data_IF_616728047475
#
_entry.id   IF_616728047475
#
_cell.length_a   1.000
_cell.length_b   1.000
_cell.length_c   1.000
_cell.angle_alpha   90.00
_cell.angle_beta   90.00
_cell.angle_gamma   90.00
#
_symmetry.space_group_name_H-M   'P 1'
#
loop_
_entity.id
_entity.type
_entity.pdbx_description
1 polymer ?
#
# COMPACT_ATOMS: atom_id res chain seq x y z
N UNK A 1 18.16 23.63 14.36
CA UNK A 1 16.41 23.54 14.16
C UNK A 1 15.90 23.98 15.62
N UNK A 2 15.37 25.26 15.81
CA UNK A 2 14.85 25.22 16.65
C UNK A 2 13.67 24.08 17.14
N UNK A 3 13.81 23.01 18.09
CA UNK A 3 13.04 22.12 18.92
C UNK A 3 11.87 22.55 19.72
N UNK A 4 11.74 23.92 19.94
CA UNK A 4 10.70 24.25 20.91
C UNK A 4 9.49 24.35 19.91
N UNK A 5 9.39 24.37 18.65
CA UNK A 5 7.89 24.54 17.66
C UNK A 5 7.70 22.80 17.51
N UNK A 6 6.38 22.66 17.65
CA UNK A 6 5.79 21.54 17.55
C UNK A 6 5.59 21.41 15.59
N UNK A 7 6.02 20.44 15.15
CA UNK A 7 5.84 19.49 13.74
C UNK A 7 4.48 19.95 13.02
N UNK A 8 3.99 21.33 12.76
CA UNK A 8 2.66 21.64 12.61
C UNK A 8 2.50 20.76 11.67
N UNK A 9 2.78 20.68 9.99
CA UNK A 9 3.00 20.46 8.72
C UNK A 9 3.21 19.30 8.52
N UNK A 10 3.94 18.59 9.71
CA UNK A 10 4.11 17.17 9.50
C UNK A 10 2.23 16.64 10.13
N UNK A 11 2.06 17.42 11.38
CA UNK A 11 0.78 16.87 11.76
C UNK A 11 -0.61 16.83 11.23
N UNK A 12 -0.56 18.60 10.61
CA UNK A 12 -0.98 18.86 9.31
C UNK A 12 -1.25 17.47 8.70
N UNK A 13 -0.30 17.12 7.94
CA UNK A 13 -0.29 16.13 6.44
C UNK A 13 -0.96 14.69 7.32
N UNK A 14 -0.21 14.63 8.38
CA UNK A 14 -0.51 12.92 9.42
C UNK A 14 -2.39 13.21 9.60
N UNK A 15 -2.81 14.12 9.70
CA UNK A 15 -4.37 13.99 10.46
C UNK A 15 -5.14 14.09 8.87
N UNK A 16 -4.56 14.75 8.12
CA UNK A 16 -5.50 14.99 6.86
C UNK A 16 -4.87 13.23 5.98
N UNK A 17 -4.18 12.74 6.20
CA UNK A 17 -4.07 11.36 5.60
C UNK A 17 -4.73 10.28 6.30
N UNK A 18 -4.79 10.12 7.60
CA UNK A 18 -5.16 9.54 8.33
C UNK A 18 -6.72 9.63 8.49
N UNK A 19 -7.21 11.03 8.35
CA UNK A 19 -9.17 11.15 7.87
C UNK A 19 -9.31 10.30 6.65
N UNK A 20 -8.57 10.62 5.87
CA UNK A 20 -8.61 9.94 4.70
C UNK A 20 -9.13 8.45 4.42
N UNK A 21 -8.04 7.87 5.05
CA UNK A 21 -7.59 6.81 5.31
C UNK A 21 -8.87 5.79 6.14
N UNK A 22 -9.13 6.83 6.68
CA UNK A 22 -10.51 6.42 7.79
C UNK A 22 -12.34 6.43 7.07
N UNK A 23 -11.97 7.19 5.86
CA UNK A 23 -13.06 7.57 4.84
C UNK A 23 -14.24 8.61 5.57
N UNK A 24 -13.40 9.23 6.52
CA UNK A 24 -14.35 10.35 7.27
C UNK A 24 -14.09 12.05 6.92
N UNK A 25 -15.25 12.61 6.66
CA UNK A 25 -15.37 13.45 6.23
C UNK A 25 -14.56 14.56 7.76
N UNK A 26 -13.88 15.81 7.45
CA UNK A 26 -13.40 17.07 8.43
C UNK A 26 -14.63 17.44 9.31
N UNK A 27 -16.14 17.21 8.64
CA UNK A 27 -17.47 17.61 9.87
C UNK A 27 -17.59 16.79 10.59
N UNK A 28 -16.74 15.18 10.43
CA UNK A 28 -17.45 13.72 11.36
C UNK A 28 -17.30 13.87 12.04
N UNK A 29 -15.38 13.70 11.60
CA UNK A 29 -13.74 13.81 12.56
C UNK A 29 -14.23 15.03 13.89
N UNK A 30 -14.61 16.21 13.40
CA UNK A 30 -14.72 17.40 14.01
C UNK A 30 -16.09 17.14 15.25
N UNK A 31 -17.19 16.41 14.74
CA UNK A 31 -18.83 16.33 15.90
C UNK A 31 -18.17 15.20 16.33
N UNK A 32 -17.07 14.54 15.95
CA UNK A 32 -17.21 13.07 17.28
C UNK A 32 -15.92 13.55 18.53
N UNK A 33 -14.88 14.44 17.84
CA UNK A 33 -14.01 14.42 18.64
C UNK A 33 -14.43 15.73 19.14
N UNK A 34 -15.45 16.34 19.27
CA UNK A 34 -16.28 17.31 20.33
C UNK A 34 -15.48 18.97 19.81
N UNK A 35 -14.89 18.76 18.82
CA UNK A 35 -14.33 20.47 18.14
C UNK A 35 -14.91 21.05 16.63
N UNK A 36 -14.51 22.36 16.72
CA UNK A 36 -15.35 23.02 15.78
C UNK A 36 -14.61 22.53 14.39
N UNK A 37 -15.54 22.41 13.38
CA UNK A 37 -14.78 22.24 12.21
C UNK A 37 -13.85 22.91 11.39
N UNK A 38 -14.31 24.34 11.86
CA UNK A 38 -13.40 25.60 11.33
C UNK A 38 -11.74 25.04 11.99
N UNK A 39 -11.64 24.31 13.24
CA UNK A 39 -10.38 24.17 14.03
C UNK A 39 -9.87 23.00 13.20
N UNK A 40 -10.75 21.90 13.08
CA UNK A 40 -9.95 20.84 12.23
C UNK A 40 -9.34 20.77 10.72
N UNK A 41 -9.91 21.74 10.27
CA UNK A 41 -9.91 22.48 8.90
C UNK A 41 -8.40 23.38 8.69
N UNK A 42 -8.68 24.06 9.71
CA UNK A 42 -7.12 25.12 10.00
C UNK A 42 -5.93 24.09 10.34
N UNK A 43 -6.34 23.26 11.35
CA UNK A 43 -4.93 22.09 11.28
C UNK A 43 -4.72 21.52 10.25
N UNK A 44 -5.39 20.70 9.46
CA UNK A 44 -4.78 19.71 8.41
C UNK A 44 -4.47 20.89 7.49
N UNK A 45 -4.40 22.17 7.28
CA UNK A 45 -4.01 23.39 6.43
C UNK A 45 -2.35 23.66 7.29
N UNK A 46 -1.85 23.61 8.31
CA UNK A 46 -1.09 23.83 8.73
C UNK A 46 -1.16 25.34 9.57
N UNK A 47 -2.41 25.03 9.91
CA UNK A 47 -2.88 26.56 10.67
C UNK A 47 -3.11 26.81 11.76
N UNK A 48 -2.45 27.08 13.05
CA UNK A 48 -2.64 27.44 14.37
C UNK A 48 -1.79 26.10 15.02
N UNK A 49 -2.14 26.16 16.38
CA UNK A 49 -1.38 25.94 17.71
C UNK A 49 -2.50 25.22 18.09
N UNK A 50 -3.01 23.94 18.07
CA UNK A 50 -3.40 22.86 18.85
C UNK A 50 -3.03 22.43 20.46
N UNK A 51 -3.83 22.75 21.18
CA UNK A 51 -3.57 21.90 22.43
C UNK A 51 -3.59 20.26 22.31
N UNK A 52 -2.67 19.73 23.28
CA UNK A 52 -2.64 18.33 23.62
C UNK A 52 -3.95 17.52 23.79
N UNK A 53 -4.94 18.33 24.23
CA UNK A 53 -6.37 17.65 24.22
C UNK A 53 -7.25 17.41 22.80
N UNK A 54 -6.63 18.47 22.10
CA UNK A 54 -7.27 18.64 20.70
C UNK A 54 -6.92 17.52 19.85
N UNK A 55 -5.36 17.50 19.57
CA UNK A 55 -4.67 16.10 18.83
C UNK A 55 -5.17 15.30 19.63
N UNK A 56 -5.20 14.87 20.87
CA UNK A 56 -5.68 13.68 21.68
C UNK A 56 -6.75 12.72 20.75
N UNK A 57 -8.28 14.13 21.29
CA UNK A 57 -9.62 13.95 21.08
C UNK A 57 -9.61 13.05 19.50
N UNK A 58 -8.78 13.90 18.41
CA UNK A 58 -8.76 13.62 16.77
C UNK A 58 -8.34 12.00 16.94
N UNK A 59 -6.79 12.10 17.37
CA UNK A 59 -6.53 10.63 17.76
C UNK A 59 -7.47 9.62 18.07
N UNK A 60 -8.08 9.56 19.03
CA UNK A 60 -9.27 8.59 19.50
C UNK A 60 -10.27 8.56 18.49
N UNK A 61 -10.93 9.87 17.85
CA UNK A 61 -11.32 9.46 16.69
C UNK A 61 -11.53 8.79 15.74
N UNK A 62 -9.61 8.84 15.06
CA UNK A 62 -9.27 8.24 13.76
C UNK A 62 -8.25 6.89 14.40
N UNK A 63 -8.61 6.25 15.15
CA UNK A 63 -7.96 5.16 16.08
C UNK A 63 -6.77 4.98 15.51
N UNK A 64 -5.82 6.37 16.15
CA UNK A 64 -4.46 6.24 16.03
C UNK A 64 -3.29 6.27 17.05
N UNK A 65 -2.79 6.16 17.32
CA UNK A 65 -1.39 6.66 18.88
C UNK A 65 -0.79 7.71 18.33
N UNK A 66 -0.83 8.67 19.76
CA UNK A 66 -0.64 10.29 19.41
C UNK A 66 0.60 9.92 18.59
N UNK A 67 1.59 9.61 19.36
CA UNK A 67 2.74 9.15 18.46
C UNK A 67 2.94 9.32 17.04
N UNK A 68 1.89 8.78 16.70
CA UNK A 68 1.88 8.97 15.00
C UNK A 68 2.04 10.27 14.34
N UNK A 69 1.21 11.40 15.22
CA UNK A 69 1.29 12.76 14.91
C UNK A 69 2.59 13.59 14.82
N UNK A 70 3.44 12.83 15.82
CA UNK A 70 4.95 13.66 15.88
C UNK A 70 6.08 13.13 15.26
N UNK A 71 5.97 11.81 14.74
CA UNK A 71 6.71 10.93 14.31
C UNK A 71 6.93 11.18 13.03
N UNK A 72 8.30 11.68 12.65
CA UNK A 72 8.68 11.89 11.46
C UNK A 72 9.18 10.49 10.73
N UNK A 73 8.67 10.31 10.00
CA UNK A 73 8.98 9.16 8.79
C UNK A 73 10.43 9.34 8.73
N UNK A 74 11.48 8.86 9.41
CA UNK A 74 12.97 8.72 8.77
C UNK A 74 13.28 7.73 7.54
N UNK A 75 13.10 8.54 6.30
CA UNK A 75 13.39 7.87 5.12
C UNK A 75 14.80 6.79 5.55
N UNK A 76 14.59 5.59 5.93
CA UNK A 76 15.38 4.26 5.68
C UNK A 76 15.73 3.45 4.37
N UNK A 77 16.91 3.70 4.13
CA UNK A 77 17.49 3.13 3.37
C UNK A 77 17.10 1.29 3.23
N UNK A 78 16.31 0.65 2.93
CA UNK A 78 16.21 -1.09 2.67
C UNK A 78 16.63 -1.45 1.59
N UNK A 79 17.35 -2.58 2.43
CA UNK A 79 18.26 -3.46 0.72
C UNK A 79 17.72 -5.10 0.81
N UNK A 80 16.95 -5.64 -0.01
CA UNK A 80 16.78 -6.95 0.27
C UNK A 80 17.51 -7.48 -0.91
N UNK A 81 18.27 -8.47 -0.49
CA UNK A 81 19.32 -9.32 -1.58
C UNK A 81 18.34 -10.45 -2.04
N UNK A 82 18.42 -10.86 -3.34
CA UNK A 82 17.79 -11.50 -3.76
C UNK A 82 18.02 -12.79 -3.18
N UNK A 83 16.61 -13.60 -3.15
CA UNK A 83 16.79 -14.94 -2.15
C UNK A 83 16.61 -14.39 -0.70
N UNK A 84 16.16 -13.25 -0.75
CA UNK A 84 16.33 -13.31 0.74
C UNK A 84 14.46 -12.00 0.92
N UNK A 85 14.29 -12.49 1.91
CA UNK A 85 12.99 -11.69 2.26
C UNK A 85 11.91 -12.46 2.85
N UNK A 86 10.77 -12.58 3.20
CA UNK A 86 9.52 -13.13 4.01
C UNK A 86 9.05 -13.74 2.37
N UNK A 87 8.46 -14.63 2.60
CA UNK A 87 8.11 -15.59 0.98
C UNK A 87 7.07 -16.32 1.70
N UNK A 88 6.30 -16.51 0.53
CA UNK A 88 4.85 -17.35 1.02
C UNK A 88 5.09 -18.05 -0.72
N UNK A 89 4.33 -19.65 -0.13
CA UNK A 89 4.34 -20.30 -1.41
C UNK A 89 3.07 -20.46 -1.93
N UNK A 90 2.43 -21.08 -3.28
CA UNK A 90 1.61 -21.93 -3.25
C UNK A 90 1.79 -23.55 -3.02
N UNK A 91 0.40 -23.78 -2.55
CA UNK A 91 0.78 -25.52 -2.04
C UNK A 91 1.54 -26.41 -2.95
N UNK A 92 1.46 -26.06 -4.05
CA UNK A 92 2.51 -26.94 -4.57
C UNK A 92 4.19 -26.49 -5.24
N UNK A 93 4.24 -25.42 -4.44
CA UNK A 93 5.65 -24.77 -4.49
C UNK A 93 5.71 -24.19 -5.88
N UNK A 94 5.00 -23.61 -7.20
CA UNK A 94 5.18 -23.55 -8.03
C UNK A 94 5.16 -22.23 -8.53
N UNK A 95 4.87 -21.67 -7.52
CA UNK A 95 4.50 -19.97 -7.41
C UNK A 95 5.14 -19.52 -5.64
N UNK A 96 6.13 -18.83 -6.28
CA UNK A 96 6.40 -18.17 -4.55
C UNK A 96 6.64 -16.30 -4.81
N UNK A 97 6.07 -15.76 -3.88
CA UNK A 97 5.72 -14.49 -3.75
C UNK A 97 7.22 -13.84 -2.60
N UNK A 98 7.70 -12.62 -2.94
CA UNK A 98 8.24 -12.58 -1.72
C UNK A 98 8.13 -10.80 -1.41
N UNK A 99 7.49 -10.82 -0.56
CA UNK A 99 7.20 -9.46 0.00
C UNK A 99 8.44 -7.93 0.00
N UNK A 100 8.47 -7.50 -0.74
CA UNK A 100 10.14 -6.46 -0.84
C UNK A 100 9.08 -5.13 -0.05
N UNK A 101 7.91 -4.58 -0.28
CA UNK A 101 7.61 -3.45 0.21
C UNK A 101 6.17 -3.85 0.77
N UNK A 102 5.89 -3.43 2.35
CA UNK A 102 4.76 -3.21 2.62
C UNK A 102 4.03 -2.26 2.56
N UNK A 103 3.07 -1.77 1.83
CA UNK A 103 2.40 -0.60 2.19
C UNK A 103 2.58 0.14 3.89
N UNK A 104 3.06 1.10 3.51
CA UNK A 104 3.47 2.47 4.83
C UNK A 104 1.72 3.04 4.76
N UNK A 105 1.49 2.99 6.13
CA UNK A 105 -0.01 4.37 5.93
C UNK A 105 -0.61 4.75 5.38
N UNK A 106 0.40 5.92 4.18
CA UNK A 106 -0.16 6.41 3.69
C UNK A 106 -0.15 5.99 1.93
N UNK A 107 0.09 4.64 1.62
CA UNK A 107 0.47 4.41 0.48
C UNK A 107 -0.16 3.05 0.18
N UNK A 108 -1.32 3.09 -0.85
CA UNK A 108 -2.09 1.65 -0.86
C UNK A 108 -1.30 1.00 -1.76
N UNK A 109 -0.37 0.20 -1.42
CA UNK A 109 0.72 -0.35 -2.79
C UNK A 109 1.65 -1.70 -1.90
N UNK A 110 1.69 -3.04 -2.28
CA UNK A 110 2.85 -4.17 -1.47
C UNK A 110 3.37 -4.11 -2.63
N UNK A 111 4.51 -3.99 -2.73
CA UNK A 111 5.35 -5.09 -4.17
C UNK A 111 6.47 -6.01 -3.93
N UNK A 112 5.80 -6.79 -5.07
CA UNK A 112 5.97 -8.48 -4.84
C UNK A 112 7.31 -8.87 -5.61
N UNK A 113 8.19 -9.47 -5.70
CA UNK A 113 9.36 -10.59 -6.55
C UNK A 113 8.18 -11.94 -6.41
N UNK A 114 8.05 -12.07 -7.54
CA UNK A 114 7.74 -12.97 -8.04
C UNK A 114 8.23 -14.23 -8.67
N UNK A 115 8.53 -15.28 -8.28
CA UNK A 115 8.87 -16.51 -9.47
C UNK A 115 8.06 -17.91 -9.15
N UNK A 116 7.71 -18.14 -10.78
CA UNK A 116 6.76 -19.31 -11.23
C UNK A 116 7.94 -20.28 -11.82
N UNK A 117 7.51 -21.45 -11.42
CA UNK A 117 8.45 -22.64 -12.76
C UNK A 117 7.03 -22.94 -13.32
N UNK A 118 7.34 -23.46 -14.67
CA UNK A 118 6.32 -24.11 -15.69
C UNK A 118 5.50 -25.07 -15.09
N UNK A 119 4.47 -24.85 -15.42
CA UNK A 119 3.47 -26.22 -14.99
C UNK A 119 2.02 -25.36 -15.33
N UNK A 120 1.29 -25.94 -14.12
CA UNK A 120 -0.67 -25.57 -14.46
C UNK A 120 -0.48 -24.21 -13.73
N UNK A 121 -1.07 -23.02 -14.60
CA UNK A 121 -1.44 -21.70 -14.36
C UNK A 121 -2.31 -21.80 -12.67
N UNK A 122 -1.33 -20.38 -12.24
CA UNK A 122 -1.62 -19.96 -10.67
C UNK A 122 -2.98 -19.39 -10.67
N UNK A 123 -4.04 -19.81 -10.14
CA UNK A 123 -5.06 -18.79 -10.09
C UNK A 123 -5.53 -18.40 -9.06
N UNK A 124 -5.57 -17.19 -9.03
CA UNK A 124 -6.07 -16.40 -7.80
C UNK A 124 -7.46 -16.09 -7.70
N UNK A 125 -7.53 -15.87 -6.55
CA UNK A 125 -8.86 -15.68 -6.94
C UNK A 125 -8.84 -14.26 -6.09
N UNK A 126 -10.24 -13.30 -6.26
CA UNK A 126 -10.65 -12.12 -6.21
C UNK A 126 -9.91 -11.35 -5.24
N UNK A 127 -9.31 -10.25 -5.12
CA UNK A 127 -9.00 -9.79 -3.77
C UNK A 127 -9.87 -8.53 -3.69
N UNK A 128 -9.74 -7.98 -2.75
CA UNK A 128 -10.62 -6.60 -1.93
C UNK A 128 -10.77 -5.60 -3.11
N UNK A 129 -12.41 -5.14 -3.46
CA UNK A 129 -12.71 -4.85 -4.66
C UNK A 129 -11.66 -3.34 -4.91
N UNK A 130 -11.64 -3.03 -6.20
CA UNK A 130 -10.67 -1.62 -6.14
C UNK A 130 -8.90 -2.22 -6.37
N UNK A 131 -8.94 -2.94 -6.03
CA UNK A 131 -7.88 -3.70 -6.41
C UNK A 131 -7.41 -3.35 -7.95
N UNK A 132 -5.59 -2.92 -8.09
CA UNK A 132 -5.57 -2.73 -9.52
C UNK A 132 -4.17 -3.71 -9.27
N UNK A 133 -3.32 -4.97 -10.28
CA UNK A 133 -2.11 -5.33 -10.57
C UNK A 133 -1.64 -4.84 -11.43
N UNK A 134 -0.38 -4.61 -11.21
CA UNK A 134 0.76 -4.04 -12.73
C UNK A 134 1.93 -4.83 -12.14
N UNK A 135 1.94 -5.79 -13.18
CA UNK A 135 3.08 -7.00 -13.82
C UNK A 135 4.40 -6.03 -14.61
N UNK A 136 5.88 -6.64 -13.99
CA UNK A 136 6.61 -6.37 -15.41
C UNK A 136 6.93 -7.53 -15.36
N UNK A 137 7.33 -8.57 -16.44
CA UNK A 137 8.01 -9.59 -16.87
C UNK A 137 9.59 -9.32 -16.44
N UNK A 138 10.63 -9.65 -15.54
CA UNK A 138 11.73 -9.47 -15.41
C UNK A 138 12.40 -10.56 -16.18
N UNK A 139 12.27 -11.79 -16.72
CA UNK A 139 12.86 -12.70 -16.44
C UNK A 139 11.83 -14.02 -17.29
N UNK A 140 12.11 -14.47 -18.61
CA UNK A 140 11.32 -15.58 -19.25
C UNK A 140 9.90 -15.19 -19.21
N UNK A 141 9.17 -15.99 -19.95
CA UNK A 141 8.13 -15.30 -20.41
C UNK A 141 6.97 -15.93 -19.82
N UNK A 142 5.82 -15.43 -19.31
CA UNK A 142 4.18 -15.73 -18.72
C UNK A 142 3.10 -15.72 -19.52
N UNK A 143 2.53 -16.13 -19.45
CA UNK A 143 0.89 -16.08 -20.36
C UNK A 143 0.08 -15.88 -18.10
N UNK A 144 -0.74 -14.00 -18.18
CA UNK A 144 -0.87 -13.69 -17.12
C UNK A 144 -2.09 -12.60 -17.87
N UNK A 145 -2.96 -12.07 -16.25
CA UNK A 145 -3.91 -11.38 -16.68
C UNK A 145 -5.02 -11.95 -16.04
N UNK A 146 -6.46 -11.28 -16.39
CA UNK A 146 -7.57 -11.70 -16.34
C UNK A 146 -7.67 -13.11 -16.91
N UNK A 147 -8.35 -14.32 -15.92
CA UNK A 147 -8.54 -15.58 -16.41
C UNK A 147 -9.72 -15.59 -17.91
N UNK A 148 -10.43 -14.31 -17.81
CA UNK A 148 -10.74 -14.39 -19.06
C UNK A 148 -10.45 -13.90 -20.91
N UNK A 149 -9.11 -13.01 -20.15
CA UNK A 149 -8.12 -12.48 -21.42
C UNK A 149 -7.09 -12.50 -21.15
N UNK A 150 -6.28 -13.52 -21.17
CA UNK A 150 -4.94 -13.59 -20.41
C UNK A 150 -4.11 -13.47 -21.61
N UNK A 151 -2.88 -12.48 -21.48
CA UNK A 151 -2.06 -12.48 -22.34
C UNK A 151 -0.53 -12.84 -22.01
N UNK A 152 -0.10 -13.33 -23.26
CA UNK A 152 1.30 -13.39 -23.21
C UNK A 152 2.36 -12.46 -23.48
N UNK A 153 3.47 -12.41 -22.29
CA UNK A 153 4.48 -11.34 -22.22
C UNK A 153 5.68 -11.75 -21.86
N UNK A 154 6.38 -11.16 -22.94
CA UNK A 154 8.47 -11.55 -22.34
C UNK A 154 8.81 -10.40 -21.78
N UNK A 155 10.29 -10.19 -21.47
CA UNK A 155 10.96 -9.99 -20.61
C UNK A 155 10.95 -8.33 -20.99
N UNK A 156 10.59 -7.66 -20.04
CA UNK A 156 10.35 -6.03 -19.88
C UNK A 156 9.41 -5.54 -20.34
N UNK A 157 8.18 -6.86 -20.75
CA UNK A 157 6.67 -6.09 -20.68
C UNK A 157 5.58 -5.68 -19.47
N UNK A 158 4.94 -5.04 -19.97
CA UNK A 158 4.21 -4.66 -18.77
C UNK A 158 2.47 -5.30 -19.24
N UNK A 159 1.90 -5.01 -17.91
CA UNK A 159 0.60 -5.05 -18.06
C UNK A 159 -0.34 -4.83 -16.68
N UNK A 160 -1.54 -3.98 -16.76
CA UNK A 160 -2.31 -3.77 -15.62
C UNK A 160 -3.78 -4.51 -15.69
N UNK A 161 -4.18 -4.77 -15.08
CA UNK A 161 -5.74 -5.19 -14.96
C UNK A 161 -6.21 -5.48 -13.52
N UNK A 162 -7.64 -5.49 -13.11
CA UNK A 162 -8.35 -5.37 -12.17
C UNK A 162 -8.09 -6.55 -10.89
N UNK A 163 -7.56 -6.77 -10.17
CA UNK A 163 -7.05 -7.74 -9.22
C UNK A 163 -8.48 -7.97 -8.77
N UNK A 164 -9.37 -7.60 -8.63
CA UNK A 164 -10.68 -8.27 -7.71
C UNK A 164 -11.50 -8.97 -8.62
N UNK A 165 -11.09 -9.49 -9.95
CA UNK A 165 -11.71 -10.19 -10.55
C UNK A 165 -10.88 -11.71 -10.23
N UNK A 166 -11.10 -12.77 -10.95
CA UNK A 166 -10.17 -14.00 -11.26
C UNK A 166 -9.20 -13.42 -11.99
N UNK A 167 -8.01 -14.19 -11.94
CA UNK A 167 -6.78 -13.80 -12.60
C UNK A 167 -5.85 -14.97 -12.50
N UNK A 168 -4.65 -15.18 -13.66
CA UNK A 168 -3.73 -15.96 -13.71
C UNK A 168 -2.96 -15.43 -13.67
N UNK A 169 -1.82 -16.40 -13.45
CA UNK A 169 -0.30 -16.83 -13.94
C UNK A 169 0.29 -18.01 -14.15
N UNK A 170 1.01 -18.30 -15.58
CA UNK A 170 1.54 -19.18 -16.11
C UNK A 170 2.98 -19.05 -16.79
N UNK A 171 3.79 -19.77 -15.99
CA UNK A 171 4.93 -19.40 -16.32
C UNK A 171 5.06 -20.47 -17.61
N UNK A 172 5.73 -19.77 -18.89
CA UNK A 172 5.83 -20.24 -20.15
C UNK A 172 6.95 -20.90 -20.35
N UNK A 173 8.74 -20.56 -19.25
CA UNK A 173 9.33 -21.06 -19.62
C UNK A 173 10.29 -21.06 -17.89
N UNK A 174 11.52 -21.82 -17.99
CA UNK A 174 11.80 -22.35 -16.76
C UNK A 174 12.44 -20.80 -16.38
N UNK A 175 12.74 -20.46 -14.94
CA UNK A 175 13.44 -19.11 -13.82
C UNK A 175 12.34 -17.95 -14.67
N UNK A 176 11.02 -18.04 -15.02
CA UNK A 176 10.52 -16.84 -14.86
C UNK A 176 10.33 -16.50 -13.37
N UNK A 177 10.37 -14.91 -14.09
CA UNK A 177 10.50 -13.66 -12.51
C UNK A 177 9.45 -12.33 -13.26
N UNK A 178 8.68 -12.03 -12.29
CA UNK A 178 8.13 -10.94 -12.12
C UNK A 178 8.34 -10.12 -10.96
N UNK A 179 8.38 -8.50 -11.31
CA UNK A 179 7.51 -7.71 -10.14
C UNK A 179 6.40 -7.41 -10.12
N UNK A 180 5.68 -7.67 -9.37
CA UNK A 180 4.49 -7.09 -9.30
C UNK A 180 3.66 -6.55 -8.06
N UNK A 181 3.09 -5.04 -8.45
CA UNK A 181 2.62 -4.22 -7.89
C UNK A 181 1.05 -4.54 -7.79
N UNK A 182 0.52 -4.79 -6.33
CA UNK A 182 -0.64 -4.37 -5.84
C UNK A 182 -1.27 -2.96 -5.09
N UNK A 183 -1.85 -2.11 -5.89
CA UNK A 183 -2.26 -1.14 -5.64
C UNK A 183 -3.78 -1.37 -5.39
N UNK A 184 -4.17 -0.81 -3.95
CA UNK A 184 -5.92 -0.75 -3.20
C UNK A 184 -5.52 0.69 -2.83
N UNK A 185 -7.39 1.06 -2.90
CA UNK A 185 -7.67 2.62 -2.74
C UNK A 185 -8.64 2.37 -1.35
#
# INVERSE_FOLDING_TARGET
MDQSKPPIEQIAATLNAERLNAGLSIAEVARRANIAKSTLSQLENGVGNPSIETLWSICVVLDIPFSRLIETPTPTTKVIRYGKGVSVFSEQKDYQAVLLAASPANVCRDIYWIEVKPGQPFISEPHHPGVVEHVVIVKGRAKLGLQSDPHELEEGDYISYPGDLPHMFEALEEDTRAMLISEYR
#
